data_IF_753920745801
#
_entry.id   IF_753920745801
#
_cell.length_a   1.000
_cell.length_b   1.000
_cell.length_c   1.000
_cell.angle_alpha   90.00
_cell.angle_beta   90.00
_cell.angle_gamma   90.00
#
_symmetry.space_group_name_H-M   'P 1'
#
loop_
_entity.id
_entity.type
_entity.pdbx_description
1 polymer ?
#
# COMPACT_ATOMS: atom_id res chain seq x y z
N UNK A 1 -14.19 -25.79 8.89
CA UNK A 1 -13.94 -24.42 8.50
C UNK A 1 -15.44 -23.48 8.42
N UNK A 2 -15.10 -22.07 9.22
CA UNK A 2 -16.61 -21.53 8.97
C UNK A 2 -16.97 -21.19 7.84
N UNK A 3 -17.86 -21.17 6.52
CA UNK A 3 -18.69 -20.65 6.19
C UNK A 3 -18.40 -19.01 5.71
N UNK A 4 -17.26 -18.74 4.54
CA UNK A 4 -17.17 -16.87 4.72
C UNK A 4 -18.55 -16.22 4.86
N UNK A 5 -18.15 -14.81 5.31
CA UNK A 5 -19.49 -13.89 5.57
C UNK A 5 -20.29 -13.84 3.65
N UNK A 6 -21.82 -14.06 3.87
CA UNK A 6 -21.80 -13.99 2.33
C UNK A 6 -22.06 -12.77 1.79
N UNK A 7 -22.30 -11.31 2.15
CA UNK A 7 -22.23 -10.36 2.22
C UNK A 7 -20.29 -10.03 1.33
N UNK A 8 -19.60 -10.40 1.93
CA UNK A 8 -18.04 -10.17 1.84
C UNK A 8 -17.95 -10.90 0.63
N UNK A 9 -18.31 -12.21 0.86
CA UNK A 9 -17.91 -13.21 -0.23
C UNK A 9 -18.77 -12.84 -1.69
N UNK A 10 -19.72 -12.15 -1.78
CA UNK A 10 -20.60 -11.79 -2.78
C UNK A 10 -19.58 -10.96 -3.62
N UNK A 11 -18.70 -9.85 -3.06
CA UNK A 11 -18.13 -8.72 -3.44
C UNK A 11 -17.39 -8.82 -5.06
N UNK A 12 -17.17 -8.58 -5.59
CA UNK A 12 -16.82 -8.56 -7.31
C UNK A 12 -14.97 -7.95 -7.08
N UNK A 13 -14.19 -9.07 -7.79
CA UNK A 13 -12.98 -7.69 -8.01
C UNK A 13 -13.21 -6.54 -8.30
N UNK A 14 -12.17 -5.65 -8.28
CA UNK A 14 -12.37 -4.03 -8.82
C UNK A 14 -12.03 -3.85 -10.14
N UNK A 15 -12.31 -3.13 -10.97
CA UNK A 15 -12.02 -2.85 -12.65
C UNK A 15 -10.73 -2.73 -12.53
N UNK A 16 -9.69 -2.20 -11.01
CA UNK A 16 -8.39 -1.81 -11.36
C UNK A 16 -7.89 -2.82 -11.54
N UNK A 17 -8.41 -3.97 -10.25
CA UNK A 17 -7.33 -5.00 -10.79
C UNK A 17 -7.33 -5.89 -11.93
N UNK A 18 -8.71 -5.83 -12.63
CA UNK A 18 -8.85 -6.45 -13.94
C UNK A 18 -7.95 -5.85 -14.98
N UNK A 19 -8.65 -4.32 -15.22
CA UNK A 19 -7.52 -3.67 -15.97
C UNK A 19 -5.88 -3.44 -16.26
N UNK A 20 -5.57 -3.74 -14.50
CA UNK A 20 -4.04 -3.89 -15.03
C UNK A 20 -3.66 -5.10 -15.17
N UNK A 21 -4.31 -6.24 -15.21
CA UNK A 21 -3.62 -7.37 -15.54
C UNK A 21 -4.18 -7.73 -16.76
N UNK A 22 -5.05 -6.58 -17.74
CA UNK A 22 -5.51 -6.86 -18.77
C UNK A 22 -4.16 -6.19 -19.54
N UNK A 23 -3.47 -4.94 -19.07
CA UNK A 23 -3.06 -4.39 -19.20
C UNK A 23 -1.06 -5.04 -19.19
N UNK A 24 -1.40 -5.63 -18.58
CA UNK A 24 0.12 -6.35 -18.70
C UNK A 24 -0.03 -7.62 -19.42
N UNK A 25 -1.24 -8.57 -19.76
CA UNK A 25 -1.15 -9.70 -20.54
C UNK A 25 -1.09 -8.90 -22.02
N UNK A 26 -1.77 -7.64 -22.86
CA UNK A 26 -1.81 -7.30 -23.84
C UNK A 26 -0.50 -6.71 -24.12
N UNK A 27 0.69 -6.03 -23.06
CA UNK A 27 2.15 -5.59 -23.29
C UNK A 27 1.35 -4.08 -22.89
N UNK A 28 0.12 -3.48 -22.78
CA UNK A 28 -0.28 -2.19 -22.90
C UNK A 28 0.53 -1.05 -21.88
N UNK A 29 0.40 0.15 -22.34
CA UNK A 29 0.94 1.38 -21.32
C UNK A 29 -0.52 1.28 -20.64
N UNK A 30 -0.12 1.46 -19.18
CA UNK A 30 -1.34 1.43 -18.18
C UNK A 30 -1.09 2.83 -17.80
N UNK A 31 -2.25 3.71 -18.25
CA UNK A 31 -2.76 4.81 -17.70
C UNK A 31 -3.44 5.12 -16.80
N UNK A 32 -3.76 3.88 -16.79
CA UNK A 32 -4.94 3.74 -15.80
C UNK A 32 -4.89 3.27 -14.06
N UNK A 33 -3.73 3.16 -13.90
CA UNK A 33 -3.18 2.42 -12.68
C UNK A 33 -2.83 4.02 -11.64
N UNK A 34 -3.78 4.18 -10.36
CA UNK A 34 -3.39 5.01 -9.26
C UNK A 34 -2.19 5.41 -8.74
N UNK A 35 -0.99 5.04 -8.96
CA UNK A 35 0.27 4.69 -8.51
C UNK A 35 1.50 5.33 -9.37
N UNK A 36 2.35 6.11 -8.69
CA UNK A 36 3.57 6.21 -9.90
C UNK A 36 4.25 4.92 -10.08
N UNK A 37 4.58 4.96 -11.01
CA UNK A 37 6.03 3.86 -11.71
C UNK A 37 7.21 4.71 -11.29
N UNK A 38 7.42 5.19 -10.73
CA UNK A 38 9.00 5.99 -10.14
C UNK A 38 8.97 5.87 -8.62
N UNK A 39 10.43 5.51 -8.12
CA UNK A 39 10.73 5.74 -6.73
C UNK A 39 10.02 6.80 -6.09
N UNK A 40 10.04 6.63 -4.90
CA UNK A 40 9.66 7.62 -3.66
C UNK A 40 11.03 8.47 -3.57
N UNK A 41 10.80 9.75 -2.79
CA UNK A 41 12.38 10.71 -2.36
C UNK A 41 13.23 10.26 -1.86
N UNK A 42 13.66 9.84 -2.34
CA UNK A 42 15.51 9.25 -1.46
C UNK A 42 15.50 9.28 -0.02
N UNK A 43 15.54 10.55 0.40
CA UNK A 43 15.31 11.29 2.17
C UNK A 43 14.18 10.11 2.85
N UNK A 44 13.38 9.91 2.21
CA UNK A 44 12.07 9.29 2.49
C UNK A 44 12.49 7.62 3.12
N UNK A 45 12.95 6.87 1.75
CA UNK A 45 13.72 6.05 2.36
C UNK A 45 14.83 5.60 3.18
N UNK A 46 15.55 6.68 3.32
CA UNK A 46 16.82 6.34 3.60
C UNK A 46 15.90 6.58 5.46
N UNK A 47 15.10 7.26 5.57
CA UNK A 47 14.78 7.83 6.79
C UNK A 47 13.80 6.27 7.45
N UNK A 48 13.13 5.58 6.99
CA UNK A 48 12.81 4.31 6.99
C UNK A 48 13.86 3.26 7.41
N UNK A 49 14.60 3.43 6.20
CA UNK A 49 15.60 2.25 6.69
C UNK A 49 16.46 2.71 7.99
N UNK A 50 16.74 3.82 8.52
CA UNK A 50 17.25 4.28 9.60
C UNK A 50 16.19 4.06 10.95
N UNK A 51 14.71 3.70 10.38
CA UNK A 51 13.87 3.68 12.12
C UNK A 51 13.85 2.09 12.08
N UNK A 52 14.28 1.16 11.01
CA UNK A 52 13.86 -0.78 11.27
C UNK A 52 15.25 -0.59 12.06
N UNK A 53 16.43 0.00 11.02
CA UNK A 53 17.85 -0.36 12.00
C UNK A 53 18.18 0.07 13.41
N UNK A 54 17.19 1.07 13.76
CA UNK A 54 17.31 1.49 15.34
C UNK A 54 16.22 0.59 16.41
N UNK A 55 16.01 -0.19 15.59
CA UNK A 55 14.76 -0.98 16.78
C UNK A 55 13.23 -0.82 17.07
N UNK A 56 13.22 0.07 16.42
CA UNK A 56 11.93 1.13 16.53
C UNK A 56 10.77 -0.13 15.69
N UNK A 57 10.63 -1.24 15.63
CA UNK A 57 9.94 -2.33 14.88
C UNK A 57 8.73 -2.97 16.24
N UNK A 58 8.35 -2.36 17.10
CA UNK A 58 7.76 -2.71 18.25
C UNK A 58 6.12 -1.94 17.74
N UNK A 59 4.47 -2.07 17.98
CA UNK A 59 3.70 -0.92 17.98
C UNK A 59 3.83 0.55 18.73
N UNK A 60 3.14 1.20 17.70
CA UNK A 60 3.54 2.87 17.51
C UNK A 60 2.26 2.89 18.88
N UNK A 61 2.55 4.28 19.05
CA UNK A 61 0.99 4.53 20.12
C UNK A 61 0.14 4.77 19.60
N UNK A 62 -1.29 4.06 19.69
CA UNK A 62 -2.36 4.23 19.22
C UNK A 62 -2.89 5.26 18.31
N UNK A 63 -2.62 6.06 18.74
CA UNK A 63 -2.77 7.58 17.88
C UNK A 63 -2.00 8.33 16.89
N UNK A 64 -0.94 7.07 16.90
CA UNK A 64 0.18 7.56 16.18
C UNK A 64 1.66 8.00 16.56
N UNK A 65 2.88 8.23 16.27
CA UNK A 65 4.29 8.75 16.62
C UNK A 65 3.66 10.28 17.18
N UNK A 66 3.96 10.35 18.11
CA UNK A 66 3.89 12.04 18.78
C UNK A 66 5.13 12.90 17.52
N UNK A 67 5.95 12.68 17.18
CA UNK A 67 6.93 13.33 16.10
C UNK A 67 5.83 13.68 14.57
N UNK A 68 5.28 12.33 13.75
CA UNK A 68 4.58 12.13 13.36
C UNK A 68 3.29 12.64 13.04
N UNK A 69 2.45 12.88 14.00
CA UNK A 69 1.40 13.74 14.41
C UNK A 69 1.56 15.31 14.84
N UNK A 70 2.98 15.54 15.20
CA UNK A 70 2.95 17.02 14.95
C UNK A 70 3.98 17.52 13.70
N UNK A 71 3.85 16.84 12.67
CA UNK A 71 4.59 16.72 11.34
C UNK A 71 3.48 17.10 10.56
N UNK A 72 2.36 16.74 10.53
CA UNK A 72 0.77 16.33 9.94
C UNK A 72 0.12 17.65 10.91
#
# INVERSE_FOLDING_TARGET
MKSPNSMLSGLPTTIFTVMSALAVQHDAINLGQGFPDTEGPADMIEAACAALRDGRNQYPPLTGLPELRGAV
#
